data_IF_472962242842
#
_entry.id   IF_472962242842
#
_cell.length_a   1.000
_cell.length_b   1.000
_cell.length_c   1.000
_cell.angle_alpha   90.00
_cell.angle_beta   90.00
_cell.angle_gamma   90.00
#
_symmetry.space_group_name_H-M   'P 1'
#
loop_
_entity.id
_entity.type
_entity.pdbx_description
1 polymer ?
#
# COMPACT_ATOMS: atom_id res chain seq x y z
N UNK A 1 -13.97 -20.16 37.02
CA UNK A 1 -13.06 -20.10 35.99
C UNK A 1 -13.60 -21.16 34.75
N UNK A 2 -14.35 -21.71 34.77
CA UNK A 2 -15.00 -21.92 33.36
C UNK A 2 -15.82 -21.16 32.50
N UNK A 3 -16.48 -20.65 32.78
CA UNK A 3 -17.38 -19.45 31.72
C UNK A 3 -16.14 -17.90 31.09
N UNK A 4 -14.93 -17.69 31.26
CA UNK A 4 -14.44 -16.71 30.55
C UNK A 4 -13.51 -17.84 29.17
N UNK A 5 -13.20 -18.88 30.37
CA UNK A 5 -12.21 -19.59 28.96
C UNK A 5 -13.30 -20.29 27.75
N UNK A 6 -14.80 -20.62 27.99
CA UNK A 6 -15.39 -20.80 27.10
C UNK A 6 -16.06 -19.92 25.94
N UNK A 7 -16.23 -18.78 26.66
CA UNK A 7 -16.76 -17.39 25.54
C UNK A 7 -14.87 -16.81 24.65
N UNK A 8 -13.64 -16.95 25.06
CA UNK A 8 -12.31 -17.13 24.60
C UNK A 8 -12.60 -17.97 23.54
N UNK A 9 -12.51 -19.19 23.48
CA UNK A 9 -12.54 -19.89 22.05
C UNK A 9 -13.82 -19.94 21.51
N UNK A 10 -15.18 -19.36 21.91
CA UNK A 10 -16.29 -18.97 20.84
C UNK A 10 -15.69 -18.04 19.94
N UNK A 11 -15.32 -17.10 20.62
CA UNK A 11 -14.39 -15.72 20.11
C UNK A 11 -13.37 -16.49 19.04
N UNK A 12 -12.67 -17.15 19.31
CA UNK A 12 -11.61 -17.34 18.44
C UNK A 12 -12.55 -18.40 17.45
N UNK A 13 -13.32 -19.35 17.69
CA UNK A 13 -13.49 -19.92 16.32
C UNK A 13 -14.54 -19.12 15.52
N UNK A 14 -15.19 -18.18 16.03
CA UNK A 14 -16.47 -17.34 15.25
C UNK A 14 -15.36 -16.60 14.13
N UNK A 15 -14.26 -16.21 14.63
CA UNK A 15 -13.21 -15.37 13.77
C UNK A 15 -12.54 -16.52 12.85
N UNK A 16 -12.40 -17.62 13.28
CA UNK A 16 -12.04 -18.70 12.23
C UNK A 16 -13.04 -18.59 11.13
N UNK A 17 -14.12 -18.73 11.36
CA UNK A 17 -15.01 -18.63 10.81
C UNK A 17 -15.04 -17.61 9.46
N UNK A 18 -15.12 -16.45 9.90
CA UNK A 18 -15.55 -15.16 8.99
C UNK A 18 -14.46 -15.17 8.27
N UNK A 19 -13.03 -15.27 7.83
CA UNK A 19 -12.15 -15.73 7.37
C UNK A 19 -12.65 -16.35 5.62
N UNK A 20 -12.11 -15.66 4.68
CA UNK A 20 -12.83 -15.54 3.55
C UNK A 20 -11.68 -16.99 2.90
N UNK A 21 -12.13 -18.47 3.42
CA UNK A 21 -11.09 -19.11 2.98
C UNK A 21 -10.89 -19.49 1.68
N UNK A 22 -12.26 -19.54 0.79
CA UNK A 22 -11.92 -20.00 -0.68
C UNK A 22 -13.03 -18.90 -1.33
N UNK A 23 -12.63 -17.41 -0.81
CA UNK A 23 -13.08 -16.39 -1.16
C UNK A 23 -12.40 -15.74 -2.29
N UNK A 24 -12.45 -15.93 -3.99
CA UNK A 24 -11.09 -15.45 -4.46
C UNK A 24 -11.79 -14.55 -5.27
N UNK A 25 -10.78 -13.33 -6.03
CA UNK A 25 -11.57 -12.74 -7.00
C UNK A 25 -11.05 -13.20 -8.43
N UNK A 26 -11.76 -12.87 -9.55
CA UNK A 26 -11.28 -13.03 -11.19
C UNK A 26 -10.22 -12.17 -11.34
N UNK A 27 -8.93 -13.02 -11.58
CA UNK A 27 -7.86 -12.29 -12.05
C UNK A 27 -8.13 -11.55 -13.25
N UNK A 28 -7.93 -10.36 -13.60
CA UNK A 28 -7.84 -9.83 -14.83
C UNK A 28 -6.10 -9.53 -15.21
N UNK A 29 -5.84 -10.63 -16.23
CA UNK A 29 -4.65 -10.39 -17.24
C UNK A 29 -4.19 -10.04 -18.25
N UNK A 30 -5.17 -9.03 -18.12
CA UNK A 30 -5.08 -7.95 -19.71
C UNK A 30 -4.14 -7.20 -19.51
N UNK A 31 -2.53 -7.01 -20.52
CA UNK A 31 -1.82 -6.34 -19.66
C UNK A 31 -1.82 -5.18 -20.78
N UNK A 32 -2.63 -5.06 -21.56
CA UNK A 32 -2.99 -3.66 -21.99
C UNK A 32 -3.80 -2.84 -21.49
N UNK A 33 -5.33 -3.65 -20.84
CA UNK A 33 -5.45 -2.60 -19.78
C UNK A 33 -5.45 -2.11 -18.13
N UNK A 34 -3.95 -3.08 -18.36
CA UNK A 34 -3.30 -2.52 -16.99
C UNK A 34 -2.41 -1.52 -17.38
N UNK A 35 -1.42 -1.25 -18.85
CA UNK A 35 -0.67 -0.49 -19.15
C UNK A 35 -1.82 0.65 -19.07
N UNK A 36 -2.94 0.36 -19.43
CA UNK A 36 -4.00 2.19 -19.51
C UNK A 36 -4.47 2.53 -18.27
N UNK A 37 -4.63 1.71 -17.33
CA UNK A 37 -4.94 2.22 -16.00
C UNK A 37 -3.20 2.58 -15.26
N UNK A 38 -2.07 2.22 -15.08
CA UNK A 38 -1.41 2.72 -15.18
C UNK A 38 -0.99 4.15 -15.64
N UNK A 39 -1.11 4.44 -16.64
CA UNK A 39 -1.11 5.70 -17.36
C UNK A 39 -1.80 6.60 -17.16
N UNK A 40 -3.22 6.33 -16.88
CA UNK A 40 -4.40 6.74 -16.18
C UNK A 40 -3.55 7.38 -14.89
N UNK A 41 -4.00 6.80 -13.75
CA UNK A 41 -3.58 6.71 -13.07
C UNK A 41 -1.87 7.48 -12.28
N UNK A 42 -1.20 7.35 -13.15
CA UNK A 42 0.29 7.58 -13.01
C UNK A 42 1.01 8.48 -14.18
N UNK A 43 1.01 10.06 -14.04
CA UNK A 43 1.96 10.63 -15.15
C UNK A 43 3.59 10.39 -15.53
N UNK A 44 3.70 9.77 -16.10
CA UNK A 44 5.35 9.67 -16.51
C UNK A 44 5.96 8.39 -15.55
N UNK A 45 6.93 7.94 -14.91
CA UNK A 45 7.36 6.80 -14.77
C UNK A 45 7.38 5.53 -15.63
N UNK A 46 7.68 6.01 -16.92
CA UNK A 46 7.31 5.12 -18.42
C UNK A 46 8.71 3.73 -17.70
N UNK A 47 9.55 3.84 -17.56
CA UNK A 47 10.60 2.83 -17.25
C UNK A 47 9.93 1.59 -15.94
N UNK A 48 9.57 2.44 -14.80
CA UNK A 48 8.42 1.87 -13.71
C UNK A 48 7.31 0.98 -14.42
N UNK A 49 6.94 1.74 -15.06
CA UNK A 49 5.22 1.02 -15.60
C UNK A 49 5.21 -0.24 -16.62
N UNK A 50 7.12 -0.06 -17.27
CA UNK A 50 6.91 -1.17 -17.77
C UNK A 50 7.68 -2.42 -17.44
N UNK A 51 8.68 -1.99 -15.78
CA UNK A 51 9.28 -2.83 -15.12
C UNK A 51 8.19 -3.57 -14.46
N UNK A 52 6.85 -3.16 -14.11
CA UNK A 52 5.59 -3.91 -13.70
C UNK A 52 4.68 -4.86 -14.74
N UNK A 53 4.61 -4.12 -15.43
CA UNK A 53 4.21 -4.82 -16.68
C UNK A 53 4.81 -5.98 -17.51
N UNK A 54 6.25 -6.23 -17.39
CA UNK A 54 7.06 -7.50 -17.39
C UNK A 54 6.68 -7.90 -16.63
N UNK A 55 7.02 -7.85 -14.65
CA UNK A 55 6.03 -8.58 -13.89
C UNK A 55 5.27 -9.59 -14.25
N UNK A 56 4.16 -8.64 -14.06
CA UNK A 56 2.48 -8.77 -14.47
C UNK A 56 2.36 -10.24 -15.66
N UNK A 57 3.16 -10.02 -16.44
CA UNK A 57 3.62 -10.78 -18.10
C UNK A 57 3.93 -12.37 -17.23
N UNK A 58 4.80 -12.59 -16.72
CA UNK A 58 5.26 -13.31 -16.09
C UNK A 58 4.55 -13.99 -14.62
N UNK A 59 3.69 -12.90 -14.14
CA UNK A 59 2.73 -14.01 -13.53
C UNK A 59 1.59 -14.72 -14.29
N UNK A 60 1.09 -13.38 -15.63
CA UNK A 60 0.31 -14.42 -16.36
C UNK A 60 0.89 -16.04 -17.15
N UNK A 61 1.69 -15.90 -17.32
CA UNK A 61 2.48 -17.20 -17.94
C UNK A 61 2.62 -18.30 -17.18
N UNK A 62 3.40 -18.05 -15.43
CA UNK A 62 3.11 -18.44 -14.72
C UNK A 62 1.97 -19.69 -13.94
N UNK A 63 1.18 -18.95 -14.11
CA UNK A 63 -0.27 -19.29 -13.22
C UNK A 63 -0.27 -19.46 -11.83
N UNK A 64 0.60 -19.16 -10.84
CA UNK A 64 1.25 -19.20 -9.45
C UNK A 64 1.99 -17.70 -9.13
N UNK A 65 1.77 -17.27 -7.78
CA UNK A 65 2.29 -16.32 -7.45
C UNK A 65 3.91 -17.10 -6.69
N UNK A 66 4.31 -17.70 -7.48
CA UNK A 66 5.86 -18.04 -6.99
C UNK A 66 6.86 -17.02 -7.46
N UNK A 67 6.72 -16.05 -6.97
CA UNK A 67 7.16 -14.96 -8.06
C UNK A 67 8.33 -14.28 -7.06
N UNK A 68 9.25 -13.29 -7.17
CA UNK A 68 9.77 -12.47 -6.35
C UNK A 68 8.86 -11.09 -6.23
N UNK A 69 9.12 -10.61 -4.69
CA UNK A 69 7.98 -10.13 -4.33
C UNK A 69 8.63 -8.21 -5.13
N UNK A 70 7.50 -7.60 -6.02
CA UNK A 70 7.95 -6.46 -6.09
C UNK A 70 8.23 -5.29 -4.70
N UNK A 71 9.28 -4.77 -5.19
CA UNK A 71 9.65 -3.53 -4.19
C UNK A 71 10.28 -1.98 -5.13
N UNK A 72 8.59 -1.74 -4.41
CA UNK A 72 8.94 0.03 -4.73
C UNK A 72 9.92 1.15 -3.83
N UNK A 73 11.05 1.20 -4.08
CA UNK A 73 12.08 2.01 -4.09
C UNK A 73 12.27 3.57 -4.45
N UNK A 74 12.15 4.31 -3.55
CA UNK A 74 12.61 5.78 -4.18
C UNK A 74 12.41 6.67 -2.78
N UNK A 75 12.80 8.03 -3.36
CA UNK A 75 11.81 9.31 -2.48
C UNK A 75 10.90 9.18 -2.00
N UNK A 76 10.44 9.71 -0.62
CA UNK A 76 9.12 9.93 -0.12
C UNK A 76 8.02 10.92 -1.29
N UNK A 77 6.56 10.47 -1.49
CA UNK A 77 6.04 11.69 -2.18
C UNK A 77 5.97 11.18 -3.54
N UNK A 78 6.55 10.06 -4.44
CA UNK A 78 6.38 10.01 -5.55
C UNK A 78 5.34 8.74 -5.80
N UNK A 79 4.43 8.25 -4.93
CA UNK A 79 3.25 7.61 -5.44
C UNK A 79 3.53 5.79 -5.22
N UNK A 80 4.61 5.52 -4.44
CA UNK A 80 4.73 4.06 -4.56
C UNK A 80 3.65 3.67 -4.25
N UNK A 81 2.76 3.72 -3.17
CA UNK A 81 1.81 3.59 -2.19
C UNK A 81 0.10 3.34 -3.58
N UNK A 82 0.36 4.15 -4.02
CA UNK A 82 -0.62 4.40 -5.30
C UNK A 82 -0.67 3.46 -6.48
N UNK A 83 0.56 2.75 -6.90
CA UNK A 83 1.24 2.09 -7.52
C UNK A 83 0.59 1.31 -7.44
N UNK A 84 0.85 0.85 -6.04
CA UNK A 84 0.38 -0.43 -5.92
C UNK A 84 -1.08 -0.95 -5.56
N UNK A 85 -1.64 0.00 -5.27
CA UNK A 85 -3.46 0.59 -5.42
C UNK A 85 -3.59 0.19 -7.30
N UNK A 86 -3.22 0.49 -7.86
CA UNK A 86 -3.30 0.98 -9.43
C UNK A 86 -3.19 -0.46 -9.75
N UNK A 87 -2.22 -1.28 -9.52
CA UNK A 87 -1.47 -2.83 -10.04
C UNK A 87 -2.52 -3.49 -9.02
N UNK A 88 -3.69 -3.64 -8.32
CA UNK A 88 -4.67 -3.84 -7.53
C UNK A 88 -5.76 -3.85 -8.85
N UNK A 89 -6.08 -2.79 -8.61
CA UNK A 89 -6.99 -2.13 -9.83
C UNK A 89 -6.95 -3.03 -11.45
N UNK A 90 -5.73 -2.85 -11.90
CA UNK A 90 -5.15 -3.68 -12.97
C UNK A 90 -5.78 -5.41 -13.21
N UNK A 91 -5.78 -5.96 -12.19
CA UNK A 91 -5.66 -6.98 -12.16
C UNK A 91 -7.34 -7.56 -11.37
N UNK A 92 -8.17 -6.64 -10.95
CA UNK A 92 -9.18 -6.57 -10.55
C UNK A 92 -9.57 -7.45 -9.35
N UNK A 93 -8.13 -6.94 -8.12
CA UNK A 93 -7.85 -7.48 -6.71
C UNK A 93 -8.66 -6.73 -5.79
N UNK A 94 -8.94 -6.97 -4.79
CA UNK A 94 -8.98 -6.52 -3.58
C UNK A 94 -7.47 -5.68 -3.07
N UNK A 95 -7.60 -4.97 -2.35
CA UNK A 95 -6.31 -4.10 -2.28
C UNK A 95 -6.55 -3.74 -1.00
N UNK A 96 -5.20 -4.15 -0.03
CA UNK A 96 -4.98 -3.77 1.62
C UNK A 96 -3.34 -3.05 1.33
N UNK A 97 -3.33 -1.79 2.24
CA UNK A 97 -2.20 -1.64 2.87
C UNK A 97 -2.06 -1.62 4.21
N UNK A 98 -0.79 -1.89 4.44
CA UNK A 98 -0.25 -2.45 5.84
C UNK A 98 1.12 -1.76 6.18
N UNK A 99 0.95 -0.55 7.39
CA UNK A 99 2.16 0.25 7.57
C UNK A 99 2.87 -0.42 8.29
N UNK A 100 4.38 -0.99 7.80
CA UNK A 100 5.36 -1.71 8.69
C UNK A 100 6.02 -0.20 9.36
N UNK A 101 5.98 0.64 9.11
CA UNK A 101 6.37 2.05 10.02
C UNK A 101 5.78 2.10 11.64
N UNK A 102 6.74 1.92 12.76
CA UNK A 102 6.55 1.54 13.94
C UNK A 102 6.48 0.39 14.28
N UNK A 103 6.31 -0.62 13.96
CA UNK A 103 5.88 -2.10 14.02
C UNK A 103 7.48 -2.43 15.47
N UNK A 104 7.59 -2.86 15.99
CA UNK A 104 8.11 -3.37 17.06
C UNK A 104 8.07 -4.91 17.52
N UNK A 105 6.86 -5.48 17.48
CA UNK A 105 6.53 -6.74 17.94
C UNK A 105 6.12 -7.48 16.92
N UNK A 106 6.88 -8.55 16.85
CA UNK A 106 6.73 -9.70 15.77
C UNK A 106 5.22 -10.28 15.96
N UNK A 107 4.68 -9.79 17.30
CA UNK A 107 3.42 -10.20 17.57
C UNK A 107 2.22 -9.77 16.68
N UNK A 108 2.57 -8.51 16.25
CA UNK A 108 1.68 -7.55 15.74
C UNK A 108 1.50 -8.38 14.05
N UNK A 109 2.53 -8.98 13.59
CA UNK A 109 2.48 -9.77 12.36
C UNK A 109 1.41 -10.81 12.16
N UNK A 110 2.14 -11.68 13.17
CA UNK A 110 1.18 -13.29 13.64
C UNK A 110 0.67 -13.02 14.98
N UNK A 111 0.14 -12.13 15.20
CA UNK A 111 -0.57 -12.07 15.96
C UNK A 111 -0.51 -12.83 17.37
N UNK A 112 -1.12 -12.29 18.91
CA UNK A 112 -0.97 -12.06 19.89
C UNK A 112 -1.18 -14.03 20.38
N UNK A 113 -0.44 -14.69 21.46
CA UNK A 113 -1.09 -15.70 21.71
C UNK A 113 -2.24 -15.13 22.69
N UNK A 114 -3.00 -16.59 22.53
CA UNK A 114 -4.70 -16.20 23.25
C UNK A 114 -4.85 -16.18 24.52
N UNK A 115 -3.70 -16.51 25.35
CA UNK A 115 -3.60 -16.67 26.57
C UNK A 115 -3.16 -14.98 27.41
N UNK A 116 -2.59 -13.99 26.66
CA UNK A 116 -2.76 -12.78 26.97
C UNK A 116 -4.01 -12.17 27.01
N UNK A 117 -3.79 -11.05 28.09
CA UNK A 117 -5.28 -10.14 28.08
C UNK A 117 -5.29 -9.25 26.64
N UNK A 118 -6.31 -9.30 26.11
CA UNK A 118 -6.26 -8.15 24.87
C UNK A 118 -5.88 -8.59 23.85
N UNK A 119 -5.39 -10.06 23.38
CA UNK A 119 -5.05 -11.10 22.71
C UNK A 119 -5.70 -10.43 21.37
N UNK A 120 -4.73 -10.14 19.90
CA UNK A 120 -5.40 -10.03 19.07
C UNK A 120 -5.23 -11.26 18.02
N UNK A 121 -5.71 -11.42 16.48
CA UNK A 121 -5.05 -11.84 14.92
C UNK A 121 -3.95 -10.75 15.39
N UNK A 122 -3.15 -10.83 14.11
CA UNK A 122 -2.02 -10.26 13.39
C UNK A 122 -2.75 -9.58 12.22
N UNK A 123 -2.27 -8.20 11.99
CA UNK A 123 -2.41 -7.56 10.84
C UNK A 123 -2.67 -7.87 9.50
N UNK A 124 -1.73 -9.33 9.57
CA UNK A 124 -2.18 -9.57 8.11
C UNK A 124 -3.22 -10.66 7.98
N UNK A 125 -4.28 -11.43 8.89
CA UNK A 125 -4.89 -12.12 9.10
C UNK A 125 -6.31 -10.81 8.94
N UNK A 126 -5.92 -9.78 10.16
CA UNK A 126 -6.72 -8.66 9.99
C UNK A 126 -7.45 -8.16 8.73
N UNK A 127 -6.23 -7.89 7.84
CA UNK A 127 -6.69 -7.27 6.78
C UNK A 127 -6.83 -8.23 5.44
N UNK A 128 -6.65 -9.83 5.59
CA UNK A 128 -7.49 -10.86 4.86
C UNK A 128 -8.93 -10.31 5.16
N UNK A 129 -9.32 -10.69 6.46
CA UNK A 129 -10.41 -10.55 6.62
C UNK A 129 -11.18 -9.26 6.28
N UNK A 130 -10.73 -8.05 6.63
CA UNK A 130 -10.88 -6.83 5.89
C UNK A 130 -11.31 -6.88 4.50
N UNK A 131 -10.60 -7.18 3.72
CA UNK A 131 -11.21 -7.53 1.89
C UNK A 131 -11.90 -8.58 1.94
N UNK A 132 -12.75 -9.75 2.21
CA UNK A 132 -13.08 -10.75 2.06
C UNK A 132 -12.76 -11.20 0.82
N UNK A 133 -11.04 -11.43 0.63
CA UNK A 133 -10.51 -12.54 -0.87
C UNK A 133 -9.84 -12.72 0.29
N UNK A 134 -9.38 -14.13 -0.62
CA UNK A 134 -8.15 -14.79 -0.32
C UNK A 134 -7.03 -14.57 -0.99
N UNK A 135 -7.28 -13.72 -2.11
CA UNK A 135 -6.21 -13.57 -3.09
C UNK A 135 -5.97 -11.97 -3.37
N UNK A 136 -5.66 -11.01 -2.22
CA UNK A 136 -6.08 -9.75 -2.79
C UNK A 136 -4.13 -9.20 -2.63
N UNK A 137 -4.23 -7.73 -3.05
CA UNK A 137 -3.15 -7.10 -3.56
C UNK A 137 -2.46 -6.77 -1.72
N UNK A 138 -1.21 -6.97 -1.31
CA UNK A 138 -1.29 -6.18 -0.13
C UNK A 138 0.16 -5.34 -0.08
N UNK A 139 0.13 -3.97 0.07
CA UNK A 139 1.05 -3.23 0.04
C UNK A 139 1.45 -2.97 1.41
N UNK A 140 2.85 -3.69 1.78
CA UNK A 140 3.81 -3.49 2.89
C UNK A 140 4.56 -1.85 2.70
N UNK A 141 3.80 -1.36 3.37
CA UNK A 141 4.50 0.09 3.45
C UNK A 141 5.47 0.58 4.18
N UNK A 142 6.46 1.29 4.02
CA UNK A 142 8.05 1.60 5.02
C UNK A 142 8.32 0.46 5.50
N UNK A 143 8.73 -0.83 4.37
CA UNK A 143 9.67 -1.80 5.09
C UNK A 143 10.99 -1.54 6.01
N UNK A 144 11.51 -0.15 5.34
CA UNK A 144 12.78 0.10 5.79
C UNK A 144 12.72 0.71 7.22
N UNK A 145 11.50 0.86 7.55
CA UNK A 145 11.25 1.37 8.87
C UNK A 145 11.05 0.37 9.74
N UNK A 146 10.77 -0.89 9.85
CA UNK A 146 11.13 -2.21 10.54
C UNK A 146 12.50 -2.11 11.42
N UNK A 147 12.14 -2.08 12.95
CA UNK A 147 13.12 -1.92 13.73
C UNK A 147 13.53 -3.11 14.42
N UNK A 148 14.72 -3.97 14.58
CA UNK A 148 14.58 -4.61 15.67
C UNK A 148 14.69 -3.87 17.27
N UNK A 149 13.45 -4.60 17.98
CA UNK A 149 13.70 -3.92 19.60
C UNK A 149 13.52 -5.43 20.27
N UNK A 150 13.98 -5.64 21.70
CA UNK A 150 13.98 -6.40 22.75
C UNK A 150 12.78 -7.54 22.93
N UNK A 151 11.88 -6.37 21.87
CA UNK A 151 10.06 -8.09 22.21
C UNK A 151 10.20 -8.19 21.02
N UNK A 152 11.01 -8.86 19.90
CA UNK A 152 10.70 -9.50 18.93
C UNK A 152 11.80 -8.68 17.77
N UNK A 153 11.87 -9.31 16.59
CA UNK A 153 12.06 -9.21 15.40
C UNK A 153 10.99 -9.44 14.12
N UNK A 154 10.17 -8.18 13.94
CA UNK A 154 9.04 -8.07 13.50
C UNK A 154 9.86 -8.61 11.48
N UNK A 155 10.91 -8.45 11.08
CA UNK A 155 11.62 -9.03 9.87
C UNK A 155 11.46 -10.48 9.52
N UNK A 156 12.00 -11.28 10.81
CA UNK A 156 11.75 -13.18 10.22
C UNK A 156 10.20 -13.01 10.53
N UNK A 157 9.32 -12.71 11.22
CA UNK A 157 7.67 -12.71 10.57
C UNK A 157 7.87 -12.35 9.24
N UNK A 158 8.10 -11.50 8.93
CA UNK A 158 7.85 -10.94 7.49
C UNK A 158 8.69 -12.13 6.38
N UNK A 159 9.77 -12.54 6.78
CA UNK A 159 10.47 -13.70 6.17
C UNK A 159 9.20 -14.64 5.45
N UNK A 160 8.75 -15.28 6.53
CA UNK A 160 7.74 -16.58 6.45
C UNK A 160 6.64 -16.08 5.57
N UNK A 161 5.88 -14.62 5.92
CA UNK A 161 4.88 -14.45 5.13
C UNK A 161 5.38 -13.78 3.54
N UNK A 162 6.50 -13.48 3.20
CA UNK A 162 6.65 -13.58 1.84
C UNK A 162 8.01 -14.80 1.56
N UNK A 163 7.92 -15.90 2.22
CA UNK A 163 8.58 -16.62 1.33
C UNK A 163 7.34 -17.71 0.93
N UNK A 164 7.71 -17.57 -0.16
CA UNK A 164 6.57 -18.46 -1.88
C UNK A 164 6.59 -19.79 -1.35
N UNK A 165 7.67 -20.60 -0.16
CA UNK A 165 7.92 -22.17 0.21
C UNK A 165 7.03 -22.19 1.92
N UNK A 166 6.91 -21.09 2.49
CA UNK A 166 6.51 -20.84 3.66
C UNK A 166 4.96 -20.31 3.98
N UNK A 167 4.57 -19.40 2.94
CA UNK A 167 3.43 -18.48 3.39
C UNK A 167 2.53 -19.52 2.93
N UNK A 168 2.50 -20.40 2.32
CA UNK A 168 1.67 -21.73 2.27
C UNK A 168 0.72 -22.06 3.46
N UNK A 169 1.12 -21.81 4.30
CA UNK A 169 0.94 -22.08 5.78
C UNK A 169 1.09 -21.46 6.92
N UNK A 170 1.23 -20.15 6.39
CA UNK A 170 1.31 -19.21 7.58
C UNK A 170 0.38 -19.37 8.50
N UNK A 171 0.96 -19.16 9.77
CA UNK A 171 0.83 -19.45 11.44
C UNK A 171 0.23 -18.24 12.05
N UNK A 172 -0.62 -17.72 12.24
CA UNK A 172 -1.25 -16.95 13.21
C UNK A 172 -1.68 -17.60 14.71
N UNK A 173 -0.98 -16.82 15.74
CA UNK A 173 -1.04 -17.00 16.77
C UNK A 173 -2.21 -16.95 17.71
N UNK A 174 -3.06 -16.09 17.74
CA UNK A 174 -4.39 -15.88 18.24
C UNK A 174 -5.20 -17.44 17.69
N UNK A 175 -5.16 -16.89 16.48
CA UNK A 175 -6.25 -17.96 15.74
C UNK A 175 -5.57 -19.28 15.95
N UNK A 176 -4.28 -19.84 16.26
CA UNK A 176 -4.14 -21.64 16.18
C UNK A 176 -3.99 -22.29 15.09
N UNK A 177 -4.33 -21.66 13.66
CA UNK A 177 -4.44 -22.42 12.64
C UNK A 177 -3.92 -21.88 12.04
N UNK A 178 -2.82 -22.51 10.42
CA UNK A 178 -2.41 -22.17 9.06
C UNK A 178 -3.58 -21.05 8.20
N UNK A 179 -2.89 -20.60 7.49
CA UNK A 179 -3.92 -19.77 6.43
C UNK A 179 -3.15 -19.77 4.86
N UNK A 180 -3.40 -20.51 4.23
CA UNK A 180 -2.91 -20.61 2.92
C UNK A 180 -2.44 -18.41 1.63
N UNK A 181 -1.60 -17.88 2.62
CA UNK A 181 -0.87 -16.71 1.82
C UNK A 181 -0.65 -16.86 0.26
N UNK A 182 -0.42 -17.82 -0.66
CA UNK A 182 0.44 -18.45 -1.57
C UNK A 182 -0.14 -17.59 -2.86
N UNK A 183 -1.44 -17.22 -2.37
CA UNK A 183 -2.37 -16.37 -3.79
C UNK A 183 -2.29 -14.98 -3.40
N UNK A 184 -1.96 -14.42 -2.60
CA UNK A 184 -1.73 -13.02 -2.08
C UNK A 184 -0.52 -12.36 -3.20
N UNK A 185 -0.42 -11.21 -3.36
CA UNK A 185 0.49 -10.53 -4.03
C UNK A 185 0.74 -9.35 -3.33
N UNK A 186 1.76 -9.83 -2.93
CA UNK A 186 2.84 -8.80 -2.16
C UNK A 186 3.49 -7.85 -2.63
N UNK A 187 3.20 -6.27 -2.33
CA UNK A 187 4.56 -5.22 -3.00
C UNK A 187 4.53 -4.57 -1.85
N UNK A 188 6.54 -4.12 -1.43
CA UNK A 188 6.65 -3.44 -0.56
C UNK A 188 7.16 -2.41 -1.02
N UNK A 189 7.26 -1.26 -0.20
CA UNK A 189 8.14 0.06 -0.17
C UNK A 189 8.87 0.37 0.37
N UNK A 190 9.46 1.04 0.01
CA UNK A 190 11.11 1.41 0.79
C UNK A 190 10.90 2.76 0.19
N UNK A 191 12.26 3.62 0.96
CA UNK A 191 12.09 5.11 1.09
C UNK A 191 14.22 5.14 0.58
N UNK A 192 14.67 3.95 1.73
CA UNK A 192 15.99 4.03 1.57
C UNK A 192 16.32 2.07 2.07
N UNK A 193 16.60 1.28 0.78
CA UNK A 193 17.24 0.30 0.34
C UNK A 193 18.34 -0.16 1.62
N UNK A 194 18.59 0.79 2.01
CA UNK A 194 20.12 0.13 3.21
C UNK A 194 19.62 0.02 4.76
N UNK A 195 18.38 -0.01 4.92
CA UNK A 195 17.50 0.20 5.97
C UNK A 195 17.05 -1.38 5.80
N UNK A 196 16.74 -1.49 4.31
CA UNK A 196 16.01 -2.86 4.70
C UNK A 196 16.61 -4.12 5.07
N UNK A 197 16.37 -5.04 5.70
CA UNK A 197 16.87 -6.39 5.64
C UNK A 197 17.68 -7.03 4.67
N UNK A 198 18.85 -7.57 5.06
CA UNK A 198 19.22 -8.01 3.73
C UNK A 198 18.47 -9.29 3.16
N UNK A 199 18.06 -9.94 3.85
CA UNK A 199 17.47 -11.45 4.09
C UNK A 199 15.80 -11.04 3.46
N UNK A 200 15.27 -9.73 3.36
CA UNK A 200 14.02 -9.20 3.09
C UNK A 200 14.44 -9.24 1.22
N UNK A 201 15.70 -7.81 1.28
CA UNK A 201 16.01 -7.60 0.14
C UNK A 201 15.96 -8.59 -1.26
N UNK A 202 17.14 -9.75 -0.73
CA UNK A 202 17.35 -10.56 -1.35
C UNK A 202 16.31 -11.49 -2.23
N UNK A 203 15.19 -11.50 -1.13
CA UNK A 203 13.85 -12.19 -2.43
C UNK A 203 13.15 -11.48 -2.96
N UNK A 204 13.36 -10.13 -3.11
CA UNK A 204 12.61 -8.75 -3.83
C UNK A 204 13.20 -8.44 -5.43
N UNK A 205 12.09 -8.26 -6.24
CA UNK A 205 12.49 -7.53 -7.21
C UNK A 205 12.51 -6.06 -7.13
N UNK A 206 13.31 -5.36 -6.82
CA UNK A 206 13.70 -3.93 -7.07
C UNK A 206 13.19 -2.52 -7.71
N UNK A 207 12.54 -1.82 -7.92
CA UNK A 207 12.27 -0.85 -8.73
C UNK A 207 12.26 0.28 -8.52
N UNK A 208 12.87 0.91 -9.06
CA UNK A 208 13.77 2.09 -8.35
C UNK A 208 12.63 2.96 -8.96
N UNK A 209 12.16 4.22 -8.39
CA UNK A 209 11.08 5.23 -8.74
C UNK A 209 11.73 6.82 -8.28
N UNK A 210 12.32 7.05 -9.45
CA UNK A 210 12.85 8.94 -9.52
C UNK A 210 12.07 9.59 -8.92
N UNK A 211 12.68 10.72 -8.42
CA UNK A 211 11.89 12.13 -8.15
C UNK A 211 11.75 12.45 -9.61
N UNK A 212 10.83 13.55 -9.02
CA UNK A 212 9.84 14.43 -10.50
C UNK A 212 10.50 15.49 -10.94
N UNK A 213 10.77 15.78 -12.58
CA UNK A 213 11.23 17.02 -12.57
C UNK A 213 9.78 17.95 -12.56
N UNK A 214 10.01 19.21 -12.84
CA UNK A 214 9.17 20.73 -12.41
C UNK A 214 7.88 20.32 -13.13
N UNK A 215 8.33 20.38 -14.77
CA UNK A 215 7.76 19.78 -15.69
C UNK A 215 7.01 18.61 -15.57
N UNK A 216 7.09 17.83 -14.81
CA UNK A 216 6.02 16.45 -14.43
C UNK A 216 5.61 16.81 -13.28
N UNK A 217 5.97 17.51 -12.58
CA UNK A 217 5.48 17.82 -10.95
C UNK A 217 3.84 18.53 -11.62
N UNK A 218 3.86 19.67 -12.52
CA UNK A 218 3.14 20.67 -13.29
C UNK A 218 2.37 19.56 -13.80
N UNK A 219 2.24 18.80 -14.14
CA UNK A 219 1.57 17.81 -15.47
C UNK A 219 0.71 17.28 -13.60
N UNK A 220 1.44 16.77 -13.21
CA UNK A 220 0.80 15.84 -11.82
C UNK A 220 -0.18 16.85 -11.41
N UNK A 221 0.21 17.86 -10.83
CA UNK A 221 -0.51 18.83 -10.23
C UNK A 221 -2.26 19.40 -10.94
N UNK A 222 -1.64 19.53 -12.63
CA UNK A 222 -2.75 19.51 -13.52
C UNK A 222 -3.79 18.82 -13.25
N UNK A 223 -3.20 17.30 -13.60
CA UNK A 223 -3.91 16.14 -13.98
C UNK A 223 -4.47 15.16 -12.43
N UNK A 224 -3.89 15.31 -11.87
CA UNK A 224 -4.05 14.47 -10.38
C UNK A 224 -4.61 15.74 -9.15
N UNK A 225 -3.59 16.13 -8.24
CA UNK A 225 -3.47 16.98 -7.67
C UNK A 225 -4.73 18.06 -7.34
N UNK A 226 -4.79 18.65 -8.23
CA UNK A 226 -5.71 20.06 -8.42
C UNK A 226 -7.52 19.48 -8.67
N UNK A 227 -7.54 18.28 -9.36
CA UNK A 227 -9.07 17.74 -9.12
C UNK A 227 -9.37 17.23 -8.27
N UNK A 228 -8.84 16.54 -7.13
CA UNK A 228 -8.44 15.82 -6.36
C UNK A 228 -8.91 16.25 -5.29
N UNK A 229 -8.34 17.44 -4.66
CA UNK A 229 -8.65 18.65 -3.94
C UNK A 229 -9.30 19.62 -4.10
N UNK A 230 -10.28 20.02 -5.43
CA UNK A 230 -11.38 20.28 -5.91
C UNK A 230 -12.68 19.38 -5.32
N UNK A 231 -12.53 18.17 -6.10
CA UNK A 231 -13.41 17.32 -5.03
C UNK A 231 -13.29 17.08 -3.81
N UNK A 232 -12.38 16.54 -2.84
CA UNK A 232 -11.82 16.94 -1.57
C UNK A 232 -12.87 18.03 -0.72
N UNK A 233 -12.48 19.10 -1.11
CA UNK A 233 -13.01 20.15 -0.66
C UNK A 233 -14.44 21.08 -1.26
N UNK A 234 -15.15 19.94 -2.47
CA UNK A 234 -16.98 20.06 -2.32
C UNK A 234 -16.47 21.74 -3.29
N UNK A 235 -15.33 22.04 -3.68
CA UNK A 235 -15.08 23.80 -4.85
C UNK A 235 -15.91 23.38 -5.89
N UNK A 236 -16.31 24.35 -6.51
CA UNK A 236 -16.95 24.32 -8.02
C UNK A 236 -15.06 24.48 -9.04
N UNK A 237 -14.70 23.57 -10.23
CA UNK A 237 -13.83 23.92 -11.00
C UNK A 237 -13.38 25.38 -11.45
N UNK A 238 -15.03 25.92 -11.72
CA UNK A 238 -14.89 27.39 -12.14
C UNK A 238 -13.90 28.68 -10.80
N UNK A 239 -14.24 28.17 -9.65
CA UNK A 239 -14.05 28.45 -8.34
C UNK A 239 -12.33 28.72 -8.34
N UNK A 240 -11.28 27.82 -8.51
CA UNK A 240 -10.25 27.65 -8.66
C UNK A 240 -9.71 27.60 -10.21
N UNK A 241 -8.31 28.58 -10.34
CA UNK A 241 -8.20 28.69 -11.22
C UNK A 241 -6.51 28.60 -11.13
N UNK A 242 -5.69 27.70 -11.60
CA UNK A 242 -4.34 27.71 -11.14
C UNK A 242 -3.33 27.45 -12.11
N UNK A 243 -3.05 28.77 -12.97
CA UNK A 243 -2.19 28.62 -14.38
C UNK A 243 -0.83 27.83 -14.33
N UNK A 244 -0.37 27.40 -14.92
CA UNK A 244 1.00 26.49 -15.07
C UNK A 244 2.06 27.53 -14.27
N UNK A 245 2.04 28.94 -14.70
CA UNK A 245 2.73 29.59 -13.89
C UNK A 245 3.36 29.82 -12.77
N UNK A 246 1.79 29.72 -11.91
CA UNK A 246 1.26 29.80 -10.18
C UNK A 246 1.79 28.47 -9.77
N UNK A 247 1.14 27.47 -10.26
CA UNK A 247 1.99 26.08 -10.23
C UNK A 247 3.36 26.30 -10.44
N UNK A 248 4.19 26.44 -11.26
CA UNK A 248 5.93 26.55 -11.10
C UNK A 248 6.24 27.35 -9.95
N UNK A 249 5.30 28.11 -9.65
CA UNK A 249 6.12 29.42 -8.53
C UNK A 249 5.65 28.59 -7.36
N UNK A 250 5.05 27.77 -6.75
CA UNK A 250 4.32 27.02 -5.92
C UNK A 250 5.65 26.12 -5.65
N UNK A 251 5.86 25.27 -6.69
CA UNK A 251 7.17 24.09 -6.96
C UNK A 251 8.13 24.96 -6.55
N UNK A 252 8.84 25.80 -7.16
CA UNK A 252 9.56 26.77 -6.95
C UNK A 252 10.43 27.43 -5.43
N UNK A 253 9.41 27.99 -4.80
CA UNK A 253 9.22 28.66 -3.01
C UNK A 253 8.41 27.71 -2.39
N UNK A 254 7.81 26.76 -2.56
CA UNK A 254 7.25 25.92 -1.61
C UNK A 254 6.93 24.39 -1.35
N UNK A 255 7.69 24.13 -2.62
CA UNK A 255 7.92 22.19 -2.70
C UNK A 255 9.19 21.89 -3.14
N UNK A 256 9.89 21.90 -2.32
CA UNK A 256 11.53 21.97 -2.62
C UNK A 256 11.53 20.61 -2.25
N UNK A 257 11.08 19.34 -2.78
CA UNK A 257 10.83 17.95 -2.69
C UNK A 257 11.27 17.29 -3.93
N UNK A 258 11.65 15.92 -3.95
CA UNK A 258 11.63 15.07 -5.24
C UNK A 258 10.04 14.19 -5.65
N UNK A 259 9.64 14.01 -4.48
CA UNK A 259 7.84 14.01 -4.59
C UNK A 259 7.24 15.09 -4.84
N UNK A 260 5.31 15.11 -4.45
CA UNK A 260 4.50 15.69 -4.88
C UNK A 260 3.71 16.31 -3.58
N UNK A 261 4.49 15.41 -2.29
CA UNK A 261 3.52 15.10 -1.45
C UNK A 261 3.22 16.46 -0.53
N UNK A 262 4.60 17.57 -0.40
CA UNK A 262 4.47 19.15 -0.17
C UNK A 262 3.73 20.00 -0.98
N UNK A 263 4.08 19.58 -2.18
CA UNK A 263 3.02 20.24 -3.45
C UNK A 263 1.61 20.04 -3.15
N UNK A 264 1.17 18.78 -3.32
CA UNK A 264 -0.35 18.59 -2.67
C UNK A 264 -0.75 19.52 -1.37
N UNK A 265 0.12 19.44 0.10
CA UNK A 265 -0.34 20.18 1.08
C UNK A 265 -0.68 21.53 0.35
N UNK A 266 0.02 21.88 -0.34
CA UNK A 266 0.15 23.73 -0.81
C UNK A 266 -0.87 24.02 -1.55
N UNK A 267 -1.46 23.00 -2.32
CA UNK A 267 -2.65 22.92 -3.41
C UNK A 267 -3.92 22.86 -2.67
N UNK A 268 -3.96 21.87 -1.31
CA UNK A 268 -5.21 21.90 -0.24
C UNK A 268 -5.22 22.79 0.50
N UNK A 269 -3.99 23.36 0.68
CA UNK A 269 -4.12 25.26 1.68
C UNK A 269 -4.86 26.19 0.39
N UNK A 270 -4.12 26.25 -0.45
CA UNK A 270 -4.93 27.11 -1.54
C UNK A 270 -6.48 27.13 -1.57
N UNK A 271 -6.74 26.11 -1.94
CA UNK A 271 -8.27 25.16 -2.05
C UNK A 271 -9.13 25.55 -0.64
N UNK A 272 -8.76 25.19 0.49
CA UNK A 272 -9.25 25.70 1.77
C UNK A 272 -9.20 27.31 1.95
N UNK A 273 -8.17 28.13 1.94
CA UNK A 273 -8.33 29.16 1.66
C UNK A 273 -9.59 30.17 0.81
N UNK A 274 -9.75 29.35 -0.46
CA UNK A 274 -10.34 29.81 -1.51
C UNK A 274 -12.08 29.54 -0.53
N UNK A 275 -12.20 28.64 -0.43
CA UNK A 275 -13.34 28.20 0.54
C UNK A 275 -13.70 29.01 1.58
N UNK A 276 -12.76 29.10 2.30
CA UNK A 276 -13.16 30.95 3.48
C UNK A 276 -13.65 31.62 2.65
N UNK A 277 -12.44 32.31 1.47
CA UNK A 277 -12.82 33.71 1.14
C UNK A 277 -14.21 33.71 0.70
N UNK A 278 -15.29 32.65 -0.44
CA UNK A 278 -16.04 32.64 -0.75
C UNK A 278 -17.26 32.34 0.19
N UNK A 279 -16.73 32.16 1.60
CA UNK A 279 -18.57 32.20 2.13
C UNK A 279 -18.19 32.93 3.72
N UNK A 280 -16.77 33.90 3.84
CA UNK A 280 -16.70 34.68 4.35
C UNK A 280 -17.34 36.02 3.64
N UNK A 281 -16.72 36.55 2.66
CA UNK A 281 -16.45 37.80 1.92
C UNK A 281 -17.87 37.63 0.88
N UNK A 282 -18.23 36.96 0.56
CA UNK A 282 -19.64 36.95 -0.21
C UNK A 282 -20.66 36.83 0.38
N UNK A 283 -22.10 38.40 -0.09
CA UNK A 283 -23.04 38.40 1.12
C UNK A 283 -23.93 36.84 0.21
#
# INVERSE_FOLDING_TARGET
>A
PTHHASSAASDVYKRQLDLPWNEYTDDNFDLRNSQKILDRDHFGLEEVKDRIIEYLSVLKLKKNMKSPIICLYGPPGVGKTSLGKSIANSLNRKYARISLGGLRDEAEIRGHRKTYIGAMPGRIIKSIKKTNSSNPVFVLDEIDKLTRDMHGDPSSALLEVLDPEQNESFHDNYLEIGYDLSKVLFIATANSLAEVHPALRDRMEIIEINGYTVEEKIQIAKRHLIPKQISNHGIKKSDINLTTKTIEKIIDNYSKESGVRTLEKVIAKVARYAVSYTHLTLP
#
